data_IF_569964982944
#
_entry.id   IF_569964982944
#
_cell.length_a   1.000
_cell.length_b   1.000
_cell.length_c   1.000
_cell.angle_alpha   90.00
_cell.angle_beta   90.00
_cell.angle_gamma   90.00
#
_symmetry.space_group_name_H-M   'P 1'
#
loop_
_entity.id
_entity.type
_entity.pdbx_description
1 polymer ?
#
# COMPACT_ATOMS: atom_id res chain seq x y z
N UNK A 1 10.49 -56.89 29.90
CA UNK A 1 11.07 -55.83 29.32
C UNK A 1 10.05 -55.68 28.02
N UNK A 2 9.03 -54.74 28.34
CA UNK A 2 8.14 -54.31 27.13
C UNK A 2 8.60 -53.29 26.49
N UNK A 3 8.59 -53.15 25.32
CA UNK A 3 8.87 -51.89 24.64
C UNK A 3 7.73 -50.73 24.51
N UNK A 4 8.04 -49.48 25.33
CA UNK A 4 6.87 -48.40 25.14
C UNK A 4 6.53 -47.65 23.78
N UNK A 5 5.64 -47.49 23.62
CA UNK A 5 4.84 -46.78 22.90
C UNK A 5 5.26 -45.62 22.90
N UNK A 6 5.66 -44.59 22.01
CA UNK A 6 6.31 -43.00 21.72
C UNK A 6 4.81 -43.08 20.55
N UNK A 7 3.39 -42.49 21.68
CA UNK A 7 3.00 -41.95 20.55
C UNK A 7 3.37 -40.55 20.14
N UNK A 8 3.69 -40.36 18.96
CA UNK A 8 4.28 -39.20 18.03
C UNK A 8 2.85 -38.62 17.65
N UNK A 9 2.56 -37.19 17.79
CA UNK A 9 1.97 -36.11 17.04
C UNK A 9 1.63 -36.41 15.65
N UNK A 10 0.55 -37.04 15.44
CA UNK A 10 -0.23 -36.63 13.66
C UNK A 10 -0.62 -34.92 14.15
N UNK A 11 0.24 -35.05 13.30
CA UNK A 11 -0.12 -33.50 12.30
C UNK A 11 -1.12 -33.81 11.68
N UNK A 12 -2.09 -33.59 11.78
CA UNK A 12 -3.45 -33.89 10.77
C UNK A 12 -2.96 -32.56 9.94
N UNK A 13 -2.41 -32.79 8.70
CA UNK A 13 -2.55 -31.72 7.43
C UNK A 13 -3.55 -32.11 7.10
N UNK A 14 -4.43 -31.37 6.91
CA UNK A 14 -5.44 -31.07 6.14
C UNK A 14 -5.17 -31.29 5.23
N UNK A 15 -5.65 -32.73 4.53
CA UNK A 15 -5.51 -32.77 3.03
C UNK A 15 -6.84 -31.90 2.87
N UNK A 16 -6.90 -31.30 1.72
CA UNK A 16 -8.33 -30.85 0.98
C UNK A 16 -8.40 -29.62 0.63
N UNK A 17 -7.32 -29.00 0.21
CA UNK A 17 -7.44 -27.77 -0.87
C UNK A 17 -7.02 -28.06 -2.01
N UNK A 18 -7.88 -28.42 -2.34
CA UNK A 18 -8.17 -28.92 -4.09
C UNK A 18 -6.99 -27.56 -4.76
N UNK A 19 -6.01 -27.75 -5.42
CA UNK A 19 -5.37 -26.42 -5.93
C UNK A 19 -6.20 -26.27 -7.34
N UNK A 20 -7.11 -25.03 -7.09
CA UNK A 20 -7.99 -24.41 -8.17
C UNK A 20 -6.65 -23.87 -9.20
N UNK A 21 -6.84 -24.76 -10.49
CA UNK A 21 -5.66 -24.47 -11.25
C UNK A 21 -7.14 -23.95 -12.51
N UNK A 22 -7.92 -23.07 -12.12
CA UNK A 22 -8.38 -21.95 -13.41
C UNK A 22 -7.21 -21.56 -14.17
N UNK A 23 -7.16 -21.84 -15.26
CA UNK A 23 -6.37 -20.66 -15.88
C UNK A 23 -7.37 -19.91 -16.42
N UNK A 24 -7.25 -18.60 -16.73
CA UNK A 24 -7.90 -17.92 -17.28
C UNK A 24 -7.58 -17.50 -18.58
N UNK A 25 -8.78 -17.85 -18.89
CA UNK A 25 -8.55 -18.01 -21.05
C UNK A 25 -8.62 -16.45 -21.62
N UNK A 26 -9.73 -16.20 -21.16
CA UNK A 26 -10.14 -14.30 -21.44
C UNK A 26 -11.03 -13.69 -20.38
N UNK A 27 -10.86 -12.15 -20.24
CA UNK A 27 -11.38 -11.30 -19.79
C UNK A 27 -12.96 -11.16 -20.34
N UNK A 28 -13.87 -10.53 -19.77
CA UNK A 28 -15.42 -9.90 -19.93
C UNK A 28 -15.33 -8.41 -18.93
N UNK A 29 -16.10 -7.68 -19.49
CA UNK A 29 -17.10 -6.97 -18.57
C UNK A 29 -16.34 -5.31 -18.79
N UNK A 30 -16.55 -4.71 -17.38
CA UNK A 30 -15.57 -3.42 -17.38
C UNK A 30 -14.88 -3.31 -17.02
N UNK A 31 -13.57 -3.03 -17.62
CA UNK A 31 -12.30 -3.13 -17.08
C UNK A 31 -11.98 -1.23 -17.03
N UNK A 32 -10.27 -1.40 -16.50
CA UNK A 32 -9.80 0.11 -16.57
C UNK A 32 -9.53 -0.07 -17.59
N UNK A 33 -8.99 1.62 -18.66
CA UNK A 33 -8.98 1.86 -19.90
C UNK A 33 -7.46 1.43 -19.77
N UNK A 34 -7.32 1.20 -21.46
CA UNK A 34 -5.38 1.08 -21.01
C UNK A 34 -4.45 2.09 -21.39
N UNK A 35 -5.05 2.89 -21.05
CA UNK A 35 -4.19 4.13 -21.05
C UNK A 35 -3.98 4.74 -19.39
N UNK A 36 -4.74 4.12 -18.74
CA UNK A 36 -4.47 4.44 -17.24
C UNK A 36 -3.07 4.29 -16.37
N UNK A 37 -2.54 4.75 -15.38
CA UNK A 37 -1.62 4.76 -14.80
C UNK A 37 -1.58 5.43 -13.27
N UNK A 38 -0.50 4.36 -12.64
CA UNK A 38 -0.45 5.57 -10.76
C UNK A 38 -1.67 4.73 -10.53
N UNK A 39 -2.43 3.71 -10.51
CA UNK A 39 -3.37 3.57 -10.03
C UNK A 39 -2.73 2.16 -8.93
N UNK A 40 -3.68 2.26 -7.83
CA UNK A 40 -2.47 0.62 -7.00
C UNK A 40 -3.85 -0.15 -6.82
N UNK A 41 -3.45 -1.52 -6.72
CA UNK A 41 -3.99 -2.68 -6.76
C UNK A 41 -3.94 -3.25 -5.80
N UNK A 42 -4.30 -4.37 -5.33
CA UNK A 42 -4.45 -5.77 -4.14
C UNK A 42 -5.42 -6.82 -5.00
N UNK A 43 -4.54 -7.95 -4.61
CA UNK A 43 -4.77 -9.62 -4.40
C UNK A 43 -5.97 -9.74 -3.16
N UNK A 44 -6.81 -10.14 -3.46
CA UNK A 44 -7.54 -10.93 -2.75
C UNK A 44 -7.54 -12.46 -2.59
N UNK A 45 -6.80 -13.09 -2.34
CA UNK A 45 -6.72 -14.82 -2.49
C UNK A 45 -7.69 -15.88 -1.98
N UNK A 46 -8.54 -15.20 -0.73
CA UNK A 46 -9.58 -16.20 -0.47
C UNK A 46 -10.74 -15.69 -1.18
N UNK A 47 -10.67 -14.71 -1.59
CA UNK A 47 -11.69 -13.87 -2.95
C UNK A 47 -11.73 -14.61 -4.71
N UNK A 48 -10.36 -14.84 -4.70
CA UNK A 48 -9.85 -14.57 -5.75
C UNK A 48 -10.05 -13.73 -6.75
N UNK A 49 -9.83 -12.28 -6.44
CA UNK A 49 -10.27 -10.99 -6.75
C UNK A 49 -8.98 -10.13 -6.88
N UNK A 50 -9.09 -9.55 -7.96
CA UNK A 50 -7.85 -8.56 -7.82
C UNK A 50 -8.69 -7.30 -7.87
N UNK A 51 -8.47 -5.97 -7.35
CA UNK A 51 -8.94 -4.98 -6.61
C UNK A 51 -7.99 -3.74 -7.81
N UNK A 52 -8.56 -2.81 -7.81
CA UNK A 52 -7.92 -1.90 -8.15
C UNK A 52 -8.65 -0.39 -8.04
N UNK A 53 -7.72 0.77 -7.82
CA UNK A 53 -8.52 2.09 -7.19
C UNK A 53 -7.78 3.11 -7.34
N UNK A 54 -8.00 4.00 -7.33
CA UNK A 54 -7.51 5.35 -7.85
C UNK A 54 -6.75 5.10 -8.76
N UNK A 55 -6.67 6.14 -10.16
CA UNK A 55 -6.03 6.29 -11.18
C UNK A 55 -6.06 7.54 -11.75
N UNK A 56 -4.40 7.91 -12.94
CA UNK A 56 -4.72 8.82 -13.52
C UNK A 56 -5.18 8.34 -15.16
N UNK A 57 -6.27 9.13 -15.28
CA UNK A 57 -6.43 9.19 -16.75
C UNK A 57 -6.41 10.33 -17.77
N UNK A 58 -6.07 9.99 -18.62
CA UNK A 58 -6.58 11.62 -20.13
C UNK A 58 -8.09 12.40 -19.30
N UNK A 59 -8.59 11.48 -18.97
CA UNK A 59 -9.93 12.48 -18.17
C UNK A 59 -10.21 12.98 -16.79
N UNK A 60 -8.62 12.66 -16.28
CA UNK A 60 -8.09 13.16 -15.00
C UNK A 60 -8.53 11.72 -13.84
N UNK A 61 -8.62 12.42 -12.70
CA UNK A 61 -8.58 11.41 -11.53
C UNK A 61 -9.99 10.41 -11.79
N UNK A 62 -10.17 9.89 -10.84
CA UNK A 62 -11.57 8.60 -10.84
C UNK A 62 -11.27 7.83 -9.05
N UNK A 63 -12.87 7.94 -8.64
CA UNK A 63 -13.61 7.40 -7.88
C UNK A 63 -14.08 5.89 -8.02
N UNK A 64 -13.23 5.21 -9.23
CA UNK A 64 -14.24 3.86 -9.45
C UNK A 64 -13.21 2.57 -8.85
N UNK A 65 -14.00 1.71 -8.34
CA UNK A 65 -13.50 0.55 -7.71
C UNK A 65 -13.62 -0.44 -9.04
N UNK A 66 -12.41 -1.01 -9.47
CA UNK A 66 -12.67 -2.16 -10.42
C UNK A 66 -12.28 -3.38 -9.93
N UNK A 67 -13.02 -4.63 -10.28
CA UNK A 67 -12.53 -5.80 -9.86
C UNK A 67 -12.32 -6.88 -10.71
N UNK A 68 -11.66 -8.02 -10.88
CA UNK A 68 -11.91 -8.73 -11.59
C UNK A 68 -11.43 -10.23 -11.05
N UNK A 69 -13.14 -10.79 -11.44
CA UNK A 69 -12.88 -12.26 -10.67
C UNK A 69 -11.90 -12.95 -11.42
N UNK A 70 -10.91 -13.99 -10.75
CA UNK A 70 -10.10 -14.60 -11.24
C UNK A 70 -10.57 -15.99 -11.47
N UNK A 71 -11.76 -16.00 -10.88
CA UNK A 71 -12.66 -17.62 -11.21
C UNK A 71 -12.96 -17.65 -12.86
N UNK A 72 -13.98 -16.12 -12.81
CA UNK A 72 -14.67 -16.11 -14.03
C UNK A 72 -14.35 -15.45 -15.68
N UNK A 73 -12.94 -14.19 -14.52
CA UNK A 73 -12.86 -13.69 -15.79
C UNK A 73 -13.48 -12.39 -15.91
N UNK A 74 -14.25 -12.38 -14.96
CA UNK A 74 -15.69 -10.84 -15.28
C UNK A 74 -15.19 -9.79 -14.43
N UNK A 75 -14.62 -8.80 -14.99
CA UNK A 75 -14.51 -7.40 -14.73
C UNK A 75 -15.89 -6.34 -14.14
N UNK A 76 -15.69 -6.18 -12.77
CA UNK A 76 -17.01 -5.45 -12.45
C UNK A 76 -16.22 -3.75 -12.25
N UNK A 77 -17.42 -2.83 -12.26
CA UNK A 77 -17.01 -1.68 -12.07
C UNK A 77 -17.76 -0.85 -10.67
N UNK A 78 -17.09 -0.37 -9.88
CA UNK A 78 -18.33 0.19 -8.87
C UNK A 78 -18.14 1.79 -8.65
N UNK A 79 -18.81 2.80 -8.84
CA UNK A 79 -18.67 4.10 -8.63
C UNK A 79 -18.11 4.63 -7.23
N UNK A 80 -17.80 4.76 -6.67
CA UNK A 80 -17.68 5.10 -5.13
C UNK A 80 -18.09 6.70 -4.95
N UNK A 81 -18.87 6.97 -3.81
CA UNK A 81 -19.01 8.10 -2.94
C UNK A 81 -18.04 9.04 -2.08
N UNK A 82 -16.61 8.90 -3.35
CA UNK A 82 -15.65 9.49 -2.60
C UNK A 82 -14.99 10.69 -3.84
N UNK A 83 -14.01 11.54 -2.55
CA UNK A 83 -13.50 12.25 -4.24
C UNK A 83 -12.35 11.69 -5.08
N UNK A 84 -12.39 11.73 -6.52
CA UNK A 84 -11.67 11.32 -7.33
C UNK A 84 -10.03 11.31 -7.16
N UNK A 85 -9.37 10.15 -6.88
CA UNK A 85 -7.48 10.16 -6.16
C UNK A 85 -7.05 9.29 -6.82
N UNK A 86 -5.49 9.54 -7.45
CA UNK A 86 -4.67 8.66 -7.79
C UNK A 86 -3.36 8.55 -6.71
N UNK A 87 -2.47 7.77 -7.36
CA UNK A 87 -1.35 7.84 -6.01
C UNK A 87 -1.38 7.57 -5.30
N UNK A 88 -2.90 7.22 -4.56
CA UNK A 88 -3.13 6.91 -3.02
C UNK A 88 -2.18 5.32 -2.77
N UNK A 89 -2.74 4.93 -1.47
CA UNK A 89 -2.19 3.03 -0.91
C UNK A 89 -3.51 2.74 -1.39
N UNK A 90 -3.32 1.63 -1.51
CA UNK A 90 -4.70 0.16 -0.97
C UNK A 90 -4.28 -1.17 -0.34
N UNK A 91 -4.67 -1.51 0.44
CA UNK A 91 -4.97 -2.48 1.77
C UNK A 91 -5.98 -3.19 1.73
N UNK A 92 -5.55 -4.56 1.73
CA UNK A 92 -7.17 -5.20 2.37
C UNK A 92 -6.69 -5.98 3.74
N UNK A 93 -7.71 -6.06 4.25
CA UNK A 93 -8.25 -6.75 5.39
C UNK A 93 -8.46 -7.97 4.99
N UNK A 94 -7.71 -9.36 5.05
CA UNK A 94 -7.90 -10.55 5.20
C UNK A 94 -8.80 -11.42 5.53
N UNK A 95 -9.52 -10.75 6.59
CA UNK A 95 -10.39 -11.19 7.87
C UNK A 95 -11.80 -10.64 7.40
N UNK A 96 -11.87 -10.03 7.09
CA UNK A 96 -13.03 -9.11 6.38
C UNK A 96 -13.53 -8.94 5.27
N UNK A 97 -12.37 -9.32 4.12
CA UNK A 97 -12.70 -8.52 2.87
C UNK A 97 -12.83 -7.10 2.78
N UNK A 98 -12.49 -6.43 3.68
CA UNK A 98 -12.63 -4.67 3.16
C UNK A 98 -11.30 -4.17 2.60
N UNK A 99 -11.45 -3.17 2.06
CA UNK A 99 -10.51 -2.07 1.52
C UNK A 99 -10.01 -1.51 2.18
N UNK A 100 -8.62 -0.61 2.42
CA UNK A 100 -8.66 0.64 2.92
C UNK A 100 -7.37 1.00 2.09
N UNK A 101 -8.23 2.80 1.40
CA UNK A 101 -6.80 3.49 0.96
C UNK A 101 -7.16 4.61 1.77
N UNK A 102 -5.50 4.84 1.49
CA UNK A 102 -4.89 6.23 2.15
C UNK A 102 -4.27 6.87 1.38
N UNK A 103 -4.48 8.40 1.70
CA UNK A 103 -4.12 9.43 1.33
C UNK A 103 -4.11 9.56 -0.37
N UNK A 104 -3.09 9.79 -0.99
CA UNK A 104 -3.56 9.88 -2.49
C UNK A 104 -3.30 11.55 -3.07
N UNK A 105 -3.16 11.87 -4.12
CA UNK A 105 -4.12 13.28 -4.50
C UNK A 105 -5.39 12.97 -4.76
N UNK A 106 -6.07 14.18 -4.80
CA UNK A 106 -7.56 14.56 -5.20
C UNK A 106 -7.20 15.37 -5.80
N UNK A 107 -8.47 15.71 -6.45
CA UNK A 107 -8.92 16.79 -7.57
C UNK A 107 -10.68 17.34 -7.65
N UNK A 108 -10.78 18.44 -7.13
CA UNK A 108 -12.04 18.92 -7.17
C UNK A 108 -12.67 19.36 -8.46
N UNK A 109 -11.50 20.00 -9.94
CA UNK A 109 -11.77 20.18 -11.18
C UNK A 109 -11.52 19.32 -12.11
N UNK A 110 -11.43 17.85 -11.73
CA UNK A 110 -11.56 16.83 -12.81
C UNK A 110 -10.39 16.75 -13.42
N UNK A 111 -9.16 16.95 -12.68
CA UNK A 111 -7.94 16.04 -12.74
C UNK A 111 -6.72 17.73 -13.33
N UNK A 112 -7.53 18.90 -13.21
CA UNK A 112 -7.14 20.24 -14.03
C UNK A 112 -5.43 20.63 -12.79
N UNK A 113 -6.52 20.57 -11.60
CA UNK A 113 -5.56 20.92 -10.72
C UNK A 113 -5.31 19.53 -9.16
N UNK A 114 -4.20 19.01 -8.53
CA UNK A 114 -4.70 18.19 -7.77
C UNK A 114 -3.43 18.20 -6.12
N UNK A 115 -3.90 18.11 -5.22
CA UNK A 115 -3.68 18.10 -3.71
C UNK A 115 -3.04 17.12 -3.33
N UNK A 116 -2.60 17.02 -2.30
CA UNK A 116 -2.40 15.25 -1.48
C UNK A 116 -3.41 15.54 -0.17
N UNK A 117 -3.92 14.59 0.23
CA UNK A 117 -5.47 14.08 1.02
C UNK A 117 -4.71 13.53 2.53
N UNK A 118 -5.78 14.09 3.45
CA UNK A 118 -5.08 13.36 4.70
C UNK A 118 -6.38 12.32 4.97
N UNK A 119 -7.41 11.69 4.23
CA UNK A 119 -8.05 11.08 3.98
C UNK A 119 -7.58 9.98 4.00
N UNK A 120 -8.97 8.51 4.43
CA UNK A 120 -8.44 7.27 4.39
C UNK A 120 -10.22 6.59 4.31
N UNK A 121 -10.27 5.60 3.65
CA UNK A 121 -11.73 5.39 3.42
C UNK A 121 -11.50 3.90 3.39
N UNK A 122 -12.07 3.37 4.47
CA UNK A 122 -12.94 1.77 4.36
C UNK A 122 -13.90 1.67 3.66
N UNK A 123 -13.51 0.65 2.31
CA UNK A 123 -14.64 0.45 1.36
C UNK A 123 -15.09 -1.21 1.21
N UNK A 124 -16.23 -1.56 1.32
CA UNK A 124 -16.74 -2.69 1.19
C UNK A 124 -16.68 -3.14 -0.40
N UNK A 125 -16.06 -3.42 -1.11
CA UNK A 125 -15.78 -3.94 -2.32
C UNK A 125 -16.87 -4.88 -2.86
N UNK A 126 -18.00 -5.12 -1.93
CA UNK A 126 -18.96 -6.08 -2.67
C UNK A 126 -20.55 -4.98 -2.80
N UNK A 127 -20.68 -4.48 -1.47
CA UNK A 127 -21.69 -3.10 -1.73
C UNK A 127 -21.19 -1.76 -2.34
N UNK A 128 -19.59 -1.45 -2.23
CA UNK A 128 -19.70 -0.34 -2.89
C UNK A 128 -19.51 1.16 -1.46
N UNK A 129 -19.65 0.66 -0.54
CA UNK A 129 -19.85 1.11 0.92
C UNK A 129 -19.16 1.75 1.04
N UNK A 130 -18.43 2.86 1.67
CA UNK A 130 -17.40 3.78 2.24
C UNK A 130 -17.57 4.40 3.43
N UNK A 131 -16.67 4.31 4.30
CA UNK A 131 -16.59 4.42 5.23
C UNK A 131 -15.20 5.60 5.50
N UNK A 132 -15.65 6.94 5.63
CA UNK A 132 -14.23 8.01 5.36
C UNK A 132 -13.58 7.99 6.88
N UNK A 133 -12.41 8.78 6.91
CA UNK A 133 -11.97 9.21 8.16
C UNK A 133 -10.34 10.15 7.54
N UNK A 134 -9.90 10.74 8.42
CA UNK A 134 -8.89 11.39 8.35
C UNK A 134 -7.56 10.87 8.99
N UNK A 135 -6.61 11.05 8.48
CA UNK A 135 -5.34 10.64 9.19
C UNK A 135 -4.63 11.22 10.25
N UNK A 136 -4.16 11.13 11.57
CA UNK A 136 -3.40 11.67 12.08
C UNK A 136 -2.81 13.18 11.44
N UNK A 137 -2.76 14.44 12.76
CA UNK A 137 -2.05 15.48 11.92
C UNK A 137 -0.47 15.45 11.79
N UNK A 138 -0.02 14.66 12.25
CA UNK A 138 1.54 14.09 12.30
C UNK A 138 1.85 13.25 10.81
N UNK A 139 0.86 12.85 10.73
CA UNK A 139 0.47 11.67 8.97
C UNK A 139 0.80 13.40 8.17
N UNK A 140 -0.56 13.51 8.57
CA UNK A 140 -1.08 14.87 7.44
C UNK A 140 -1.60 14.67 5.99
N UNK A 141 -1.55 15.19 5.03
CA UNK A 141 -1.95 15.10 3.88
C UNK A 141 -0.84 14.76 2.91
N UNK A 142 -0.77 13.24 2.29
CA UNK A 142 0.54 13.14 1.20
C UNK A 142 0.20 11.72 0.52
N UNK A 143 0.67 12.21 -0.30
CA UNK A 143 0.28 10.85 -2.07
C UNK A 143 1.74 9.69 -1.46
N UNK A 144 1.22 8.98 -2.96
CA UNK A 144 2.58 8.38 -2.80
C UNK A 144 2.88 7.50 -1.61
N UNK A 145 2.18 7.05 -1.03
CA UNK A 145 2.15 6.46 0.68
C UNK A 145 2.20 4.74 -0.12
N UNK A 146 3.10 4.01 1.06
CA UNK A 146 3.17 2.60 0.95
C UNK A 146 2.24 2.23 1.91
N UNK A 147 1.21 1.11 1.90
CA UNK A 147 0.42 0.51 2.87
C UNK A 147 0.44 -1.12 2.72
N UNK A 148 0.19 -2.11 3.78
CA UNK A 148 -0.13 -3.02 3.70
C UNK A 148 -0.81 -3.67 4.95
N UNK A 149 -1.71 -4.53 5.08
CA UNK A 149 -1.99 -5.56 6.20
C UNK A 149 -0.93 -5.75 6.75
N UNK A 150 -0.97 -6.00 8.23
CA UNK A 150 0.05 -6.31 9.35
C UNK A 150 0.36 -8.24 9.18
N UNK A 151 -0.60 -8.44 9.17
CA UNK A 151 -0.06 -10.12 9.07
C UNK A 151 -0.20 -10.40 9.81
N UNK A 152 0.85 -10.65 10.80
CA UNK A 152 1.38 -10.83 12.32
C UNK A 152 0.38 -9.80 12.91
N UNK A 153 0.35 -8.78 12.84
CA UNK A 153 -0.61 -7.74 14.12
C UNK A 153 -1.37 -7.51 12.96
N UNK A 154 -2.52 -7.35 13.82
CA UNK A 154 -3.98 -7.27 12.77
C UNK A 154 -3.94 -5.58 12.69
N UNK A 155 -4.61 -4.87 11.60
CA UNK A 155 -4.38 -3.72 11.19
C UNK A 155 -3.62 -3.25 10.01
N UNK A 156 -3.27 -2.08 9.72
CA UNK A 156 -2.99 -1.52 8.19
C UNK A 156 -1.66 -1.01 8.96
N UNK A 157 -0.49 -1.13 7.97
CA UNK A 157 0.18 -0.15 8.16
C UNK A 157 0.61 0.77 7.05
N UNK A 158 1.06 1.95 7.06
CA UNK A 158 1.36 2.98 6.34
C UNK A 158 2.53 3.52 6.33
N UNK A 159 3.72 3.90 5.77
CA UNK A 159 4.52 3.99 5.55
C UNK A 159 4.93 5.41 4.57
N UNK A 160 5.37 6.55 5.00
CA UNK A 160 6.03 7.37 4.35
C UNK A 160 4.89 8.66 3.48
N UNK A 161 5.51 8.42 2.43
CA UNK A 161 5.09 9.42 1.16
C UNK A 161 5.36 10.94 1.14
N UNK A 162 4.85 11.81 0.65
CA UNK A 162 5.15 13.23 -0.23
C UNK A 162 3.86 14.05 0.00
N UNK A 163 3.95 15.34 0.40
CA UNK A 163 3.69 16.57 0.70
C UNK A 163 3.54 17.00 -1.37
N UNK A 164 5.45 17.22 -1.21
CA UNK A 164 5.52 18.23 -2.60
C UNK A 164 6.34 16.76 -3.48
N UNK A 165 6.10 16.26 -4.63
CA UNK A 165 7.27 15.84 -5.68
C UNK A 165 6.74 16.27 -6.97
N UNK A 166 8.01 17.22 -7.13
CA UNK A 166 7.85 17.90 -8.12
C UNK A 166 8.80 17.32 -9.26
N UNK A 167 8.76 16.76 -10.46
CA UNK A 167 9.40 15.62 -11.09
C UNK A 167 10.74 16.05 -11.88
N UNK A 168 10.52 17.20 -11.60
CA UNK A 168 11.83 18.03 -12.48
C UNK A 168 13.10 18.32 -11.88
N UNK A 169 12.53 19.04 -10.30
CA UNK A 169 13.57 19.43 -9.18
C UNK A 169 13.18 18.87 -8.04
N UNK A 170 14.32 18.00 -7.24
CA UNK A 170 14.11 16.91 -6.55
C UNK A 170 14.26 17.90 -4.93
N UNK A 171 15.31 18.94 -5.06
CA UNK A 171 15.44 20.00 -4.02
C UNK A 171 14.21 20.13 -3.78
N UNK A 172 12.64 20.59 -4.46
CA UNK A 172 11.60 20.92 -3.68
C UNK A 172 10.64 19.73 -3.29
N UNK A 173 11.88 18.72 -3.52
CA UNK A 173 10.73 17.87 -2.70
C UNK A 173 10.41 17.02 -1.56
N UNK A 174 9.47 17.20 -0.79
CA UNK A 174 9.21 16.70 0.46
C UNK A 174 8.80 15.02 0.72
N UNK A 175 9.04 14.76 1.24
CA UNK A 175 9.41 13.36 1.51
C UNK A 175 9.07 12.99 3.01
N UNK A 176 8.69 11.85 3.14
CA UNK A 176 8.39 11.10 4.49
C UNK A 176 8.68 9.49 4.79
N UNK A 177 9.13 9.00 5.75
CA UNK A 177 9.54 7.87 5.85
C UNK A 177 9.60 7.10 7.75
N UNK A 178 8.38 7.90 7.95
CA UNK A 178 7.35 7.64 9.49
C UNK A 178 6.84 6.29 9.21
N UNK A 179 6.25 5.34 10.37
CA UNK A 179 6.01 3.78 9.82
C UNK A 179 4.63 4.04 10.98
N UNK A 180 3.66 4.24 10.53
CA UNK A 180 2.32 4.01 12.05
C UNK A 180 1.61 2.95 11.10
N UNK A 181 1.14 2.78 12.59
CA UNK A 181 -0.43 1.36 12.65
C UNK A 181 -1.71 2.16 12.98
N UNK A 182 -2.71 1.34 11.76
CA UNK A 182 -4.07 1.79 12.24
C UNK A 182 -4.98 0.56 12.42
N UNK A 183 -5.39 0.56 13.63
CA UNK A 183 -6.60 -0.34 14.27
C UNK A 183 -7.97 -0.14 13.36
N UNK A 184 -8.45 -0.73 12.33
CA UNK A 184 -9.99 0.16 11.60
C UNK A 184 -10.77 -0.41 12.54
N UNK A 185 -10.70 -1.53 13.58
CA UNK A 185 -12.09 -1.92 14.80
C UNK A 185 -12.02 -0.79 15.48
N UNK A 186 -10.89 -0.40 16.79
CA UNK A 186 -10.90 0.91 17.25
C UNK A 186 -10.99 2.26 16.80
N UNK A 187 -10.13 2.70 15.18
CA UNK A 187 -10.13 3.71 14.54
C UNK A 187 -8.84 4.41 15.43
N UNK A 188 -7.85 3.52 15.68
CA UNK A 188 -6.49 3.82 16.45
C UNK A 188 -5.29 4.27 15.20
N UNK A 189 -5.08 5.21 15.30
CA UNK A 189 -3.40 5.15 14.90
C UNK A 189 -2.62 5.33 15.77
N UNK A 190 -1.49 4.20 16.21
CA UNK A 190 0.05 4.51 16.79
C UNK A 190 1.37 4.88 15.76
N UNK A 191 2.11 5.49 15.89
CA UNK A 191 3.46 6.12 15.75
C UNK A 191 4.23 4.53 16.05
N UNK A 192 5.18 4.06 14.91
CA UNK A 192 5.91 2.64 14.62
C UNK A 192 7.49 3.09 14.54
N UNK A 193 7.16 3.95 13.41
CA UNK A 193 8.70 4.68 13.40
C UNK A 193 8.68 6.32 13.08
N UNK A 194 9.32 6.95 14.03
CA UNK A 194 8.99 8.75 13.93
C UNK A 194 9.82 8.28 12.71
N UNK A 195 9.19 9.75 11.74
CA UNK A 195 10.34 10.34 10.68
C UNK A 195 11.67 10.73 10.74
N UNK A 196 11.92 10.50 10.08
CA UNK A 196 13.87 10.77 9.80
C UNK A 196 13.70 11.62 8.40
N UNK A 197 15.51 12.33 8.89
CA UNK A 197 15.48 13.44 7.14
C UNK A 197 15.89 11.84 6.80
N UNK A 198 15.80 12.06 5.15
CA UNK A 198 16.16 11.02 4.07
C UNK A 198 17.85 10.83 4.03
N UNK A 199 18.26 12.10 3.75
CA UNK A 199 19.44 12.61 3.69
C UNK A 199 19.69 13.77 3.31
N UNK A 200 20.71 14.39 2.76
CA UNK A 200 21.13 15.86 2.22
C UNK A 200 21.65 15.69 0.54
N UNK A 201 21.27 16.25 0.27
CA UNK A 201 21.58 16.18 -1.43
C UNK A 201 22.66 17.60 -1.57
N UNK A 202 23.76 17.00 -2.06
CA UNK A 202 24.84 17.91 -2.20
C UNK A 202 24.94 18.74 -3.49
N UNK A 203 25.74 20.12 -3.19
CA UNK A 203 25.54 20.92 -4.98
C UNK A 203 26.02 20.22 -5.91
N UNK A 204 25.48 20.65 -6.90
CA UNK A 204 25.88 20.11 -8.26
C UNK A 204 27.35 20.02 -8.66
N UNK A 205 27.83 19.18 -9.31
CA UNK A 205 29.13 18.85 -9.47
C UNK A 205 29.71 20.00 -10.62
N UNK A 206 31.00 20.00 -11.30
CA UNK A 206 31.51 20.32 -12.30
C UNK A 206 30.38 20.02 -13.67
N UNK A 207 29.83 19.08 -13.69
CA UNK A 207 28.65 18.80 -14.53
C UNK A 207 27.68 18.83 -14.95
N UNK A 208 27.15 19.41 -13.19
CA UNK A 208 25.48 19.81 -13.21
C UNK A 208 25.23 18.57 -12.31
N UNK A 209 25.47 17.53 -12.69
CA UNK A 209 24.72 16.02 -11.76
C UNK A 209 25.24 16.41 -10.27
N UNK A 210 24.35 15.85 -9.76
CA UNK A 210 23.44 16.22 -7.94
C UNK A 210 23.60 14.92 -7.49
N UNK A 211 24.21 15.18 -6.06
CA UNK A 211 24.55 14.14 -5.62
C UNK A 211 23.26 13.72 -4.17
N UNK A 212 22.82 12.68 -3.82
CA UNK A 212 21.98 12.38 -2.78
C UNK A 212 23.06 11.18 -1.87
N UNK A 213 22.92 12.22 -0.62
CA UNK A 213 23.78 11.09 0.49
C UNK A 213 22.87 10.70 1.69
N UNK A 214 22.38 9.54 1.64
CA UNK A 214 21.55 9.15 2.96
C UNK A 214 22.02 8.59 3.56
N UNK A 215 21.21 8.26 5.08
CA UNK A 215 21.92 7.77 6.14
C UNK A 215 21.51 6.27 6.03
N UNK A 216 22.80 5.46 5.96
CA UNK A 216 22.59 3.88 6.06
C UNK A 216 22.18 3.12 6.56
N UNK A 217 21.62 4.01 7.93
CA UNK A 217 21.29 3.50 9.23
C UNK A 217 19.79 3.36 9.35
N UNK A 218 19.24 4.59 8.30
CA UNK A 218 17.28 4.60 8.05
C UNK A 218 16.97 4.53 6.63
N UNK A 219 16.04 4.15 6.59
CA UNK A 219 15.44 4.14 5.05
C UNK A 219 15.33 5.75 4.62
N UNK A 220 16.09 5.31 3.05
CA UNK A 220 16.15 6.83 2.79
C UNK A 220 15.86 6.99 1.28
N UNK A 221 14.08 6.92 1.58
CA UNK A 221 13.18 6.95 0.63
C UNK A 221 12.92 8.24 0.47
N UNK A 222 12.53 8.59 -1.06
CA UNK A 222 12.41 9.66 -1.89
C UNK A 222 10.62 9.20 -1.84
N UNK A 223 9.72 9.27 -2.88
CA UNK A 223 9.18 8.93 -3.39
C UNK A 223 8.49 7.23 -2.93
N UNK A 224 7.74 7.07 -1.94
CA UNK A 224 7.60 6.07 -2.12
C UNK A 224 5.84 5.30 -2.33
N UNK A 225 6.76 4.82 -4.13
CA UNK A 225 6.12 3.92 -4.85
C UNK A 225 6.31 2.57 -5.26
N UNK A 226 6.50 1.94 -4.29
CA UNK A 226 7.06 0.52 -3.81
C UNK A 226 5.92 0.19 -2.62
N UNK A 227 6.30 -1.77 -3.04
CA UNK A 227 5.28 -2.45 -2.27
C UNK A 227 5.59 -2.74 -1.10
N UNK A 228 4.62 -2.23 -0.07
CA UNK A 228 5.01 -2.88 1.22
C UNK A 228 4.18 -4.29 1.49
N UNK A 229 5.10 -5.04 2.24
CA UNK A 229 4.08 -6.55 2.46
C UNK A 229 4.90 -6.68 3.40
N UNK A 230 3.79 -7.27 4.44
CA UNK A 230 4.11 -7.96 5.57
C UNK A 230 4.90 -9.37 5.48
N UNK A 231 6.11 -9.30 6.29
CA UNK A 231 7.20 -10.95 6.42
C UNK A 231 6.67 -11.38 7.32
N UNK A 232 6.33 -12.71 7.15
CA UNK A 232 5.50 -14.04 8.23
C UNK A 232 6.59 -14.41 8.66
N UNK A 233 8.19 -14.13 8.36
CA UNK A 233 8.95 -15.25 9.10
C UNK A 233 9.58 -14.26 10.06
N UNK A 234 9.35 -13.22 10.08
CA UNK A 234 10.12 -12.55 10.75
C UNK A 234 8.53 -11.31 11.59
N UNK A 235 8.69 -10.36 12.85
CA UNK A 235 7.81 -9.42 12.92
C UNK A 235 8.37 -8.39 11.96
N UNK A 236 7.76 -8.27 10.67
CA UNK A 236 7.64 -6.82 10.65
C UNK A 236 7.50 -7.12 8.83
N UNK A 237 7.65 -5.72 8.35
CA UNK A 237 7.54 -5.67 6.67
C UNK A 237 8.82 -5.15 5.98
N UNK A 238 8.46 -5.51 4.57
CA UNK A 238 9.14 -5.14 3.75
C UNK A 238 8.79 -3.63 3.04
N UNK A 239 9.58 -3.09 2.58
CA UNK A 239 9.13 -1.57 1.71
C UNK A 239 10.44 -1.76 0.91
N UNK A 240 9.58 -1.65 -0.58
CA UNK A 240 10.22 -1.01 -2.08
C UNK A 240 10.16 0.13 -2.05
N UNK A 241 11.05 0.94 -1.91
CA UNK A 241 10.82 2.18 -2.53
C UNK A 241 11.92 3.12 -3.37
N UNK A 242 11.27 4.66 -4.33
CA UNK A 242 12.89 5.16 -4.82
C UNK A 242 13.42 5.63 -3.97
N UNK A 243 14.81 6.05 -4.21
CA UNK A 243 16.02 7.01 -3.49
C UNK A 243 15.53 8.47 -3.85
N UNK A 244 15.67 9.18 -3.53
CA UNK A 244 15.59 10.94 -3.72
C UNK A 244 17.28 10.71 -5.45
N UNK A 245 16.57 11.38 -6.51
CA UNK A 245 17.48 11.94 -7.44
C UNK A 245 17.60 10.57 -8.46
N UNK A 246 17.49 8.89 -7.86
CA UNK A 246 17.89 7.95 -8.39
C UNK A 246 16.49 7.37 -8.99
N UNK A 247 16.15 6.84 -10.22
CA UNK A 247 15.39 5.79 -10.37
C UNK A 247 15.32 4.22 -10.06
N UNK A 248 16.20 3.80 -8.87
CA UNK A 248 16.87 3.07 -8.57
C UNK A 248 15.64 2.62 -7.28
N UNK A 249 15.05 1.03 -6.99
CA UNK A 249 14.50 0.77 -5.88
C UNK A 249 15.28 0.30 -4.62
N UNK A 250 15.32 0.73 -3.93
CA UNK A 250 15.67 0.04 -2.80
C UNK A 250 14.84 -0.87 -1.90
N UNK A 251 15.19 -2.24 -1.32
CA UNK A 251 14.78 -3.03 -0.43
C UNK A 251 14.60 -2.82 1.16
N UNK A 252 13.98 -2.27 1.96
CA UNK A 252 14.20 -2.82 3.37
C UNK A 252 13.33 -3.26 3.97
N UNK A 253 13.95 -3.69 5.51
CA UNK A 253 13.02 -4.65 6.31
C UNK A 253 13.01 -3.73 7.44
N UNK A 254 11.69 -3.58 7.80
CA UNK A 254 11.22 -2.74 8.83
C UNK A 254 10.74 -3.36 10.22
N UNK A 255 11.68 -3.72 11.23
CA UNK A 255 11.47 -4.56 12.59
C UNK A 255 10.06 -4.07 13.10
N UNK A 256 9.03 -4.69 13.45
CA UNK A 256 7.71 -4.15 14.31
C UNK A 256 7.99 -4.78 15.84
N UNK A 257 9.31 -4.85 16.36
CA UNK A 257 9.59 -5.42 17.70
C UNK A 257 8.88 -4.89 18.93
N UNK A 258 8.38 -3.30 18.87
CA UNK A 258 7.79 -2.73 20.07
C UNK A 258 6.21 -2.86 20.31
N UNK A 259 5.51 -3.39 18.80
CA UNK A 259 4.47 -3.92 18.72
C UNK A 259 4.75 -5.54 18.94
N UNK A 260 5.58 -6.11 19.30
CA UNK A 260 5.62 -7.74 18.92
C UNK A 260 6.09 -8.16 20.15
N UNK A 261 6.78 -7.51 20.95
CA UNK A 261 6.73 -7.79 22.94
C UNK A 261 5.74 -8.25 23.29
N UNK A 262 4.95 -9.22 23.30
CA UNK A 262 4.04 -9.85 23.92
C UNK A 262 3.18 -10.86 23.19
N UNK A 263 3.38 -11.07 21.89
CA UNK A 263 2.45 -12.57 20.87
C UNK A 263 4.01 -13.74 20.39
#
# INVERSE_FOLDING_TARGET
MTPSSVSCCRVAWLAGAAKKATTLLATSGTRPNDSWISYTHVFDFAARKLYIFGHLGPAGFSSTLFALDLDTGVWTSTALTVPQTYDNCLALDPDTGLLVSFGGETTEDGGETSTPTAAYHVIDPVNGDVISGTMPEAIGARHAMSCSWGGVIDGFFVHGGAVVNDYYNEALNVYYNDLWHYDATTDVWTPVLAGTVPGTLEDPDQYGDQSFVGDPAIPNFGKNRGTMQPLSQFCGVAVIGAVPIFTHEQFYTIGLDPLCMGK
#
